data_IF_510800640397
#
_entry.id   IF_510800640397
#
_cell.length_a   1.000
_cell.length_b   1.000
_cell.length_c   1.000
_cell.angle_alpha   90.00
_cell.angle_beta   90.00
_cell.angle_gamma   90.00
#
_symmetry.space_group_name_H-M   'P 1'
#
loop_
_entity.id
_entity.type
_entity.pdbx_description
1 polymer ?
#
# COMPACT_ATOMS: atom_id res chain seq x y z
N UNK A 1 19.37 46.09 -8.06
CA UNK A 1 17.65 45.68 -7.28
C UNK A 1 17.59 44.62 -6.66
N UNK A 2 18.60 43.67 -5.64
CA UNK A 2 18.85 42.58 -5.66
C UNK A 2 17.39 41.47 -5.05
N UNK A 3 16.77 40.34 -5.86
CA UNK A 3 15.43 40.20 -5.72
C UNK A 3 15.75 39.08 -3.70
N UNK A 4 14.69 38.94 -3.24
CA UNK A 4 14.42 38.16 -2.81
C UNK A 4 13.79 36.74 -2.96
N UNK A 5 13.92 35.64 -3.20
CA UNK A 5 13.15 34.49 -3.74
C UNK A 5 12.62 34.30 -2.38
N UNK A 6 10.82 34.29 -1.98
CA UNK A 6 10.08 33.64 -1.00
C UNK A 6 10.34 32.15 -1.14
N UNK A 7 10.72 31.82 -0.51
CA UNK A 7 11.39 30.16 0.08
C UNK A 7 9.58 29.63 0.26
N UNK A 8 9.25 28.88 -0.70
CA UNK A 8 8.16 27.50 -0.07
C UNK A 8 8.05 27.21 0.85
N UNK A 9 7.67 27.36 2.02
CA UNK A 9 7.84 26.78 2.98
C UNK A 9 7.01 25.54 3.20
N UNK A 10 7.36 24.17 2.70
CA UNK A 10 6.36 22.86 2.60
C UNK A 10 6.03 22.43 4.07
N UNK A 11 5.42 22.84 5.14
CA UNK A 11 5.03 21.82 6.23
C UNK A 11 4.70 20.40 6.12
N UNK A 12 5.30 20.16 6.28
CA UNK A 12 5.22 18.51 6.19
C UNK A 12 4.22 18.01 7.80
N UNK A 13 3.14 17.26 7.15
CA UNK A 13 2.35 16.29 8.04
C UNK A 13 3.01 15.26 9.00
N UNK A 14 3.51 15.02 9.87
CA UNK A 14 4.36 14.13 10.59
C UNK A 14 3.03 13.72 10.77
N UNK A 15 2.58 12.37 9.91
CA UNK A 15 1.57 11.39 10.24
C UNK A 15 2.00 10.10 10.88
N UNK A 16 2.24 10.56 12.23
CA UNK A 16 2.40 9.37 12.80
C UNK A 16 1.64 7.83 12.95
N UNK A 17 0.70 7.84 11.62
CA UNK A 17 0.49 6.23 10.92
C UNK A 17 0.85 4.98 11.62
N UNK A 18 0.59 3.64 11.71
CA UNK A 18 0.79 2.87 11.93
C UNK A 18 2.04 2.53 10.88
N UNK A 19 2.53 2.43 10.70
CA UNK A 19 3.95 2.27 9.68
C UNK A 19 3.88 0.95 9.15
N UNK A 20 2.49 0.75 8.37
CA UNK A 20 2.13 -0.72 7.97
C UNK A 20 0.40 -0.68 7.41
N UNK A 21 0.53 -1.36 6.44
CA UNK A 21 -0.87 -1.84 6.03
C UNK A 21 -1.92 -2.06 7.09
N UNK A 22 -3.04 -1.97 7.46
CA UNK A 22 -3.93 -2.64 8.28
C UNK A 22 -5.43 -3.21 7.36
N UNK A 23 -5.33 -4.28 7.63
CA UNK A 23 -6.24 -4.96 7.20
C UNK A 23 -7.70 -4.98 7.94
N UNK A 24 -8.88 -4.72 7.60
CA UNK A 24 -9.73 -4.91 8.54
C UNK A 24 -10.72 -6.22 8.66
N UNK A 25 -11.35 -6.77 9.45
CA UNK A 25 -11.79 -7.85 9.77
C UNK A 25 -12.68 -8.04 8.41
N UNK A 26 -13.36 -7.26 7.74
CA UNK A 26 -14.37 -7.51 6.78
C UNK A 26 -13.67 -8.03 5.65
N UNK A 27 -12.38 -7.34 5.37
CA UNK A 27 -11.18 -7.04 3.81
C UNK A 27 -10.88 -8.93 4.33
N UNK A 28 -10.73 -9.05 5.52
CA UNK A 28 -10.07 -10.51 5.64
C UNK A 28 -11.00 -11.67 5.66
N UNK A 29 -12.69 -11.45 5.85
CA UNK A 29 -13.07 -12.29 5.47
C UNK A 29 -13.31 -12.83 3.97
N UNK A 30 -13.25 -11.37 3.03
CA UNK A 30 -13.68 -11.44 1.54
C UNK A 30 -12.14 -11.72 0.94
N UNK A 31 -11.15 -11.84 1.66
CA UNK A 31 -10.01 -11.91 1.45
C UNK A 31 -9.99 -13.65 0.93
N UNK A 32 -10.20 -14.35 2.41
CA UNK A 32 -10.47 -15.63 2.40
C UNK A 32 -10.87 -16.25 2.02
N UNK A 33 -12.79 -15.74 1.57
CA UNK A 33 -13.56 -16.11 0.47
C UNK A 33 -13.30 -16.21 -1.11
N UNK A 34 -11.88 -15.35 -1.06
CA UNK A 34 -11.74 -15.33 -2.85
C UNK A 34 -10.33 -16.00 -3.11
N UNK A 35 -9.63 -16.76 -1.93
CA UNK A 35 -8.66 -17.76 -1.66
C UNK A 35 -9.59 -18.65 -1.87
N UNK A 36 -10.96 -19.39 -0.97
CA UNK A 36 -11.55 -20.76 -0.94
C UNK A 36 -12.14 -20.57 -1.79
N UNK A 37 -12.22 -19.98 -3.10
CA UNK A 37 -12.69 -20.01 -4.37
C UNK A 37 -11.75 -20.02 -5.44
N UNK A 38 -10.59 -19.86 -5.07
CA UNK A 38 -9.54 -20.07 -5.97
C UNK A 38 -9.31 -21.53 -5.59
N UNK A 39 -9.43 -22.34 -4.38
CA UNK A 39 -9.69 -23.87 -3.59
C UNK A 39 -7.76 -23.81 -3.68
N UNK A 40 -6.69 -22.46 -3.21
CA UNK A 40 -5.42 -22.38 -3.72
C UNK A 40 -5.21 -21.77 -2.44
N UNK A 41 -4.42 -22.54 -1.37
CA UNK A 41 -3.87 -21.64 0.19
C UNK A 41 -2.36 -21.38 0.18
N UNK A 42 -1.76 -21.73 -1.12
CA UNK A 42 -0.74 -21.08 -0.91
C UNK A 42 -0.67 -19.87 -1.60
N UNK A 43 -1.84 -18.80 -2.15
CA UNK A 43 -1.72 -17.89 -2.23
C UNK A 43 -1.89 -16.94 -1.25
N UNK A 44 -0.70 -15.82 -1.35
CA UNK A 44 -0.61 -14.14 -0.47
C UNK A 44 -1.09 -13.03 -0.91
N UNK A 45 -1.95 -12.33 0.16
CA UNK A 45 -2.33 -10.85 -0.48
C UNK A 45 -1.19 -10.31 -0.46
N UNK A 46 -0.77 -9.40 -1.53
CA UNK A 46 0.04 -8.68 -1.83
C UNK A 46 -0.72 -7.10 -2.59
N UNK A 47 0.20 -6.01 -1.71
CA UNK A 47 -0.22 -4.68 -2.31
C UNK A 47 0.67 -4.06 -2.81
N UNK A 48 0.58 -3.49 -4.12
CA UNK A 48 1.58 -2.98 -4.97
C UNK A 48 0.96 -1.73 -5.17
N UNK A 49 1.67 -0.82 -4.77
CA UNK A 49 1.86 0.93 -5.11
C UNK A 49 2.51 1.08 -6.97
N UNK A 50 1.60 1.76 -7.75
CA UNK A 50 2.07 2.36 -9.00
C UNK A 50 1.77 3.57 -8.84
N UNK A 51 2.73 4.49 -9.68
CA UNK A 51 2.42 5.93 -9.83
C UNK A 51 1.04 6.10 -10.52
N UNK A 52 0.24 6.81 -10.55
CA UNK A 52 -0.56 7.11 -11.74
C UNK A 52 -0.96 8.54 -11.92
N UNK A 53 0.52 9.22 -12.00
CA UNK A 53 0.81 10.24 -12.92
C UNK A 53 0.16 11.96 -11.89
N UNK A 54 -0.92 12.33 -12.47
CA UNK A 54 -0.78 13.80 -11.78
C UNK A 54 -2.18 13.35 -10.77
N UNK A 55 -2.71 12.21 -10.69
CA UNK A 55 -3.82 11.92 -9.61
C UNK A 55 -3.17 11.44 -8.13
N UNK A 56 -1.66 10.86 -8.03
CA UNK A 56 -1.22 10.40 -7.15
C UNK A 56 -0.89 8.79 -7.39
N UNK A 57 -0.82 8.41 -6.04
CA UNK A 57 -0.44 6.94 -6.07
C UNK A 57 -1.93 5.94 -6.37
N UNK A 58 -1.00 4.93 -7.43
CA UNK A 58 -2.73 3.60 -6.58
C UNK A 58 -1.99 2.56 -6.20
N UNK A 59 -3.39 2.12 -5.43
CA UNK A 59 -2.91 0.88 -4.46
C UNK A 59 -3.40 0.03 -5.69
N UNK A 60 -3.07 -1.47 -5.92
CA UNK A 60 -3.28 -2.70 -6.42
C UNK A 60 -3.37 -3.79 -5.43
N UNK A 61 -4.35 -4.56 -5.18
CA UNK A 61 -4.15 -5.42 -4.33
C UNK A 61 -4.36 -7.13 -5.54
N UNK A 62 -3.59 -7.78 -5.01
CA UNK A 62 -3.69 -9.25 -5.63
C UNK A 62 -2.85 -9.91 -5.27
N UNK A 63 -3.60 -11.72 -5.48
CA UNK A 63 -3.32 -12.63 -5.23
C UNK A 63 -1.46 -13.21 -5.99
N UNK A 64 -0.21 -13.51 -5.11
CA UNK A 64 0.58 -14.13 -5.47
C UNK A 64 1.60 -15.19 -4.48
N UNK A 65 1.88 -16.04 -5.02
CA UNK A 65 2.38 -17.30 -3.95
C UNK A 65 4.19 -16.98 -3.80
N UNK A 66 4.83 -15.61 -4.60
CA UNK A 66 5.97 -15.40 -4.68
C UNK A 66 6.37 -14.68 -3.50
N UNK A 67 6.75 -14.90 -3.06
CA UNK A 67 7.85 -14.50 -1.76
C UNK A 67 8.96 -13.29 -2.91
N UNK A 68 8.97 -12.12 -2.38
CA UNK A 68 9.95 -11.21 -3.06
C UNK A 68 10.62 -10.25 -2.29
N UNK A 69 12.31 -10.34 -2.24
CA UNK A 69 12.88 -9.45 -1.58
C UNK A 69 12.27 -8.01 -0.95
N UNK A 70 11.86 -7.83 0.07
CA UNK A 70 11.75 -6.58 0.42
C UNK A 70 10.29 -6.60 0.68
N UNK A 71 9.74 -7.94 0.37
CA UNK A 71 7.98 -7.67 1.12
C UNK A 71 8.00 -7.68 2.71
N UNK A 72 7.02 -6.44 3.18
CA UNK A 72 7.07 -6.56 4.25
C UNK A 72 5.73 -7.77 4.94
N UNK A 73 6.08 -8.47 5.42
CA UNK A 73 4.94 -9.56 6.15
C UNK A 73 4.78 -8.75 7.38
N UNK A 74 3.38 -8.78 7.40
CA UNK A 74 2.60 -8.79 8.66
C UNK A 74 1.83 -10.01 9.17
N UNK A 75 1.99 -10.21 10.60
CA UNK A 75 1.52 -11.06 11.16
C UNK A 75 0.04 -11.30 11.53
#
# INVERSE_FOLDING_TARGET
MTVPQTTETTTQGQTDAPTGVVLSDDAAVKVKALLEQEGRDDLRLRVAVQPGGCSGLRYQLFFDERSLDGDSVSD
#
